data_IF_018852074121
#
_entry.id   IF_018852074121
#
_cell.length_a   1.000
_cell.length_b   1.000
_cell.length_c   1.000
_cell.angle_alpha   90.00
_cell.angle_beta   90.00
_cell.angle_gamma   90.00
#
_symmetry.space_group_name_H-M   'P 1'
#
loop_
_entity.id
_entity.type
_entity.pdbx_description
1 polymer ?
#
# COMPACT_ATOMS: atom_id res chain seq x y z
N UNK A 1 -7.86 -13.23 8.73
CA UNK A 1 -9.21 -12.91 9.91
C UNK A 1 -9.80 -13.51 9.08
N UNK A 2 -10.11 -14.77 9.37
CA UNK A 2 -11.50 -15.66 8.26
C UNK A 2 -12.67 -15.57 8.88
N UNK A 3 -13.51 -15.34 7.78
CA UNK A 3 -15.07 -15.44 7.85
C UNK A 3 -15.73 -16.54 7.99
N UNK A 4 -15.84 -16.80 8.66
CA UNK A 4 -17.04 -18.16 8.86
C UNK A 4 -18.40 -17.89 8.75
N UNK A 5 -19.26 -18.11 7.54
CA UNK A 5 -20.58 -18.21 7.04
C UNK A 5 -20.93 -18.92 6.50
N UNK A 6 -21.65 -19.98 7.59
CA UNK A 6 -21.65 -21.59 7.03
C UNK A 6 -20.85 -22.65 6.86
N UNK A 7 -20.63 -23.73 6.89
CA UNK A 7 -19.78 -24.20 5.98
C UNK A 7 -18.84 -23.76 4.94
N UNK A 8 -18.64 -22.89 4.21
CA UNK A 8 -18.45 -22.52 2.90
C UNK A 8 -17.39 -21.08 3.92
N UNK A 9 -15.97 -21.10 3.23
CA UNK A 9 -14.88 -20.67 3.74
C UNK A 9 -14.72 -19.11 2.82
N UNK A 10 -14.79 -18.17 2.77
CA UNK A 10 -14.41 -16.93 1.89
C UNK A 10 -13.32 -16.30 2.85
N UNK A 11 -12.30 -16.28 2.14
CA UNK A 11 -10.86 -15.37 2.63
C UNK A 11 -11.16 -13.81 1.96
N UNK A 12 -10.94 -13.23 2.64
CA UNK A 12 -11.20 -11.37 2.15
C UNK A 12 -9.98 -10.54 2.77
N UNK A 13 -9.46 -9.95 1.85
CA UNK A 13 -8.39 -8.75 2.58
C UNK A 13 -8.97 -7.67 1.81
N UNK A 14 -8.11 -6.89 3.15
CA UNK A 14 -8.67 -4.81 2.20
C UNK A 14 -7.59 -4.21 2.02
N UNK A 15 -7.98 -3.13 1.11
CA UNK A 15 -6.74 -2.37 0.39
C UNK A 15 -6.96 -1.11 0.82
N UNK A 16 -6.50 0.09 0.63
CA UNK A 16 -6.78 1.67 0.94
C UNK A 16 -6.15 2.39 2.08
N UNK A 17 -5.57 1.65 2.75
CA UNK A 17 -5.34 1.80 4.56
C UNK A 17 -5.59 2.23 4.92
N UNK A 18 -5.99 3.06 5.83
CA UNK A 18 -6.48 3.38 7.38
C UNK A 18 -7.71 4.51 7.26
N UNK A 19 -7.19 5.79 6.49
CA UNK A 19 -7.95 7.00 6.06
C UNK A 19 -9.14 6.70 5.12
N UNK A 20 -9.19 5.48 3.87
CA UNK A 20 -10.32 4.95 3.28
C UNK A 20 -10.89 4.10 4.08
N UNK A 21 -10.59 3.08 5.03
CA UNK A 21 -11.47 2.95 5.81
C UNK A 21 -12.24 3.41 6.80
N UNK A 22 -11.97 4.40 7.21
CA UNK A 22 -12.91 5.60 8.03
C UNK A 22 -13.85 6.02 7.11
N UNK A 23 -13.72 6.53 5.99
CA UNK A 23 -14.70 6.92 4.88
C UNK A 23 -15.44 5.60 4.67
N UNK A 24 -15.17 4.47 4.53
CA UNK A 24 -16.24 3.18 4.43
C UNK A 24 -14.98 3.09 2.96
N UNK A 25 -14.22 4.01 1.64
CA UNK A 25 -14.04 3.64 0.64
C UNK A 25 -12.84 2.89 0.43
N UNK A 26 -12.77 1.90 1.32
CA UNK A 26 -12.06 1.14 1.08
C UNK A 26 -12.04 0.23 0.09
N UNK A 27 -11.01 -0.60 -0.14
CA UNK A 27 -11.58 -1.88 -1.61
C UNK A 27 -11.20 -2.79 -0.56
N UNK A 28 -11.81 -4.08 -0.85
CA UNK A 28 -12.00 -5.71 -0.42
C UNK A 28 -12.03 -6.43 -1.81
N UNK A 29 -11.28 -7.07 -1.50
CA UNK A 29 -10.40 -8.64 -2.37
C UNK A 29 -11.09 -9.65 -1.65
N UNK A 30 -11.85 -10.75 -2.49
CA UNK A 30 -13.20 -11.56 -2.09
C UNK A 30 -12.42 -13.20 -2.74
N UNK A 31 -11.92 -13.93 -2.14
CA UNK A 31 -11.35 -15.14 -2.62
C UNK A 31 -12.17 -16.38 -2.37
N UNK A 32 -13.48 -16.79 -2.77
CA UNK A 32 -14.12 -18.04 -2.94
C UNK A 32 -14.84 -18.31 -4.00
N UNK A 33 -15.82 -19.17 -4.06
CA UNK A 33 -16.93 -19.84 -5.19
C UNK A 33 -17.50 -18.17 -5.56
N UNK A 34 -18.49 -18.58 -6.93
CA UNK A 34 -19.13 -17.27 -7.30
C UNK A 34 -20.61 -17.35 -5.80
N UNK A 35 -21.10 -18.52 -5.86
CA UNK A 35 -22.48 -18.38 -5.10
C UNK A 35 -22.42 -17.68 -3.41
N UNK A 36 -21.07 -18.05 -2.66
CA UNK A 36 -20.46 -17.88 -1.68
C UNK A 36 -20.15 -16.39 -1.88
N UNK A 37 -19.83 -15.77 -3.17
CA UNK A 37 -19.56 -14.53 -3.00
C UNK A 37 -20.62 -13.65 -3.41
N UNK A 38 -22.03 -14.05 -4.24
CA UNK A 38 -23.14 -13.44 -4.31
C UNK A 38 -24.44 -13.67 -2.88
N UNK A 39 -23.46 -14.57 -2.29
CA UNK A 39 -24.46 -14.48 -1.01
C UNK A 39 -24.10 -13.48 0.62
N UNK A 40 -22.33 -13.33 0.20
CA UNK A 40 -21.91 -12.23 0.75
C UNK A 40 -22.34 -11.03 0.80
N UNK A 41 -22.47 -10.59 -0.62
CA UNK A 41 -22.08 -9.42 -1.14
C UNK A 41 -22.69 -8.47 -1.22
N UNK A 42 -24.33 -8.30 -0.55
CA UNK A 42 -24.46 -7.79 0.52
C UNK A 42 -23.71 -6.72 1.67
N UNK A 43 -23.53 -7.95 2.29
CA UNK A 43 -22.42 -7.48 3.70
C UNK A 43 -20.99 -6.96 3.48
N UNK A 44 -20.81 -7.19 2.30
CA UNK A 44 -18.93 -6.73 1.86
C UNK A 44 -19.70 -5.08 1.49
N UNK A 45 -20.44 -4.87 0.65
CA UNK A 45 -20.82 -3.85 -0.07
C UNK A 45 -21.12 -2.86 1.19
N UNK A 46 -21.25 -3.51 2.80
CA UNK A 46 -21.82 -2.30 3.87
C UNK A 46 -20.58 -2.19 4.40
N UNK A 47 -19.22 -2.81 4.13
CA UNK A 47 -18.15 -2.47 4.73
C UNK A 47 -17.11 -1.92 4.06
N UNK A 48 -17.19 -1.89 2.25
CA UNK A 48 -16.30 -1.05 1.66
C UNK A 48 -16.71 -1.35 0.29
N UNK A 49 -16.47 0.32 -0.52
CA UNK A 49 -16.55 0.85 -1.36
C UNK A 49 -16.68 -0.14 -2.81
N UNK A 50 -15.73 -0.92 -2.90
CA UNK A 50 -15.18 -1.75 -4.15
C UNK A 50 -15.08 -2.87 -3.65
N UNK A 51 -15.87 -4.15 -4.28
CA UNK A 51 -15.68 -5.04 -3.77
C UNK A 51 -15.19 -5.75 -4.81
N UNK A 52 -14.28 -6.64 -5.27
CA UNK A 52 -13.51 -7.45 -6.11
C UNK A 52 -13.75 -8.96 -5.60
N UNK A 53 -14.63 -10.03 -6.60
CA UNK A 53 -14.51 -11.30 -6.38
C UNK A 53 -13.08 -11.50 -7.54
N UNK A 54 -12.36 -12.24 -6.79
CA UNK A 54 -11.22 -12.85 -6.86
C UNK A 54 -10.90 -13.72 -7.50
N UNK A 55 -11.91 -14.80 -7.44
CA UNK A 55 -11.82 -16.27 -8.38
C UNK A 55 -11.81 -16.72 -6.70
N UNK A 56 -10.92 -18.12 -7.14
CA UNK A 56 -11.24 -19.74 -5.41
C UNK A 56 -10.40 -19.10 -4.39
N UNK A 57 -10.28 -20.06 -3.34
CA UNK A 57 -9.93 -19.60 -2.12
C UNK A 57 -8.66 -19.47 -2.11
N UNK A 58 -8.00 -18.07 -1.36
CA UNK A 58 -6.66 -18.00 -1.80
C UNK A 58 -5.98 -16.84 -2.40
N UNK A 59 -7.02 -16.54 -3.41
CA UNK A 59 -6.63 -15.80 -4.56
C UNK A 59 -6.73 -14.07 -3.86
N UNK A 60 -7.56 -13.79 -3.06
CA UNK A 60 -7.47 -12.55 -2.46
C UNK A 60 -5.79 -12.27 -2.08
N UNK A 61 -5.91 -13.27 -0.73
CA UNK A 61 -4.38 -13.46 0.10
C UNK A 61 -3.37 -12.96 -0.85
N UNK A 62 -3.05 -13.93 -1.88
CA UNK A 62 -2.11 -13.64 -3.09
C UNK A 62 -1.89 -12.49 -3.46
N UNK A 63 -3.33 -11.65 -4.01
CA UNK A 63 -3.56 -10.42 -4.79
C UNK A 63 -2.98 -9.17 -3.54
N UNK A 64 -3.27 -9.79 -2.31
CA UNK A 64 -2.99 -8.29 -1.41
C UNK A 64 -1.50 -8.51 -1.06
N UNK A 65 -0.82 -9.66 -1.19
CA UNK A 65 0.84 -9.42 -0.87
C UNK A 65 1.22 -8.77 -2.25
N UNK A 66 0.76 -8.94 -3.40
CA UNK A 66 1.16 -8.32 -4.96
C UNK A 66 0.78 -7.24 -4.46
N UNK A 67 -0.29 -6.56 -4.39
CA UNK A 67 -0.23 -5.31 -4.34
C UNK A 67 0.50 -4.23 -3.08
N UNK A 68 0.75 -5.03 -1.91
CA UNK A 68 1.64 -4.47 -0.91
C UNK A 68 2.57 -4.65 -1.17
N UNK A 69 3.52 -5.50 -1.97
CA UNK A 69 4.43 -5.35 -2.80
C UNK A 69 4.89 -4.14 -3.70
N UNK A 70 3.99 -3.96 -5.04
CA UNK A 70 3.99 -3.14 -5.57
C UNK A 70 4.22 -1.72 -4.59
N UNK A 71 2.92 -1.17 -3.14
CA UNK A 71 2.58 0.02 -2.51
C UNK A 71 4.62 0.12 -1.96
N UNK A 72 4.96 -1.08 -1.68
CA UNK A 72 6.53 -0.60 -0.48
C UNK A 72 7.53 -0.25 -1.63
N UNK A 73 7.49 -1.35 -2.89
CA UNK A 73 8.06 -0.55 -3.95
C UNK A 73 8.08 0.93 -4.35
N UNK A 74 6.97 1.22 -4.57
CA UNK A 74 6.45 2.73 -4.63
C UNK A 74 7.08 3.61 -3.53
N UNK A 75 6.91 3.61 -2.16
CA UNK A 75 7.30 4.21 -1.25
C UNK A 75 8.43 4.45 -1.25
N UNK A 76 9.61 3.32 -1.42
CA UNK A 76 11.18 3.42 -1.59
C UNK A 76 11.67 4.21 -2.31
N UNK A 77 11.16 3.95 -3.74
CA UNK A 77 11.08 4.62 -5.04
C UNK A 77 11.08 6.43 -4.99
N UNK A 78 9.78 6.67 -4.49
CA UNK A 78 9.38 8.06 -3.83
C UNK A 78 10.42 8.91 -3.00
N UNK A 79 10.79 7.93 -2.06
CA UNK A 79 12.27 8.32 -0.65
C UNK A 79 13.27 8.56 -1.91
N UNK A 80 13.30 7.85 -2.62
CA UNK A 80 14.87 7.91 -3.41
C UNK A 80 15.09 8.93 -4.39
N UNK A 81 13.34 9.53 -5.21
CA UNK A 81 13.12 10.50 -5.99
C UNK A 81 13.27 11.93 -5.48
N UNK A 82 12.66 11.91 -4.31
CA UNK A 82 12.20 13.03 -3.52
C UNK A 82 14.06 13.39 -3.14
N UNK A 83 14.28 12.90 -2.26
CA UNK A 83 15.95 13.09 -1.97
C UNK A 83 17.02 13.28 -3.23
N UNK A 84 16.55 12.85 -4.20
CA UNK A 84 17.61 13.57 -5.42
C UNK A 84 17.37 14.67 -5.51
N UNK A 85 15.79 15.05 -5.86
CA UNK A 85 15.41 15.84 -6.32
C UNK A 85 15.57 17.47 -5.28
N UNK A 86 15.89 16.75 -4.07
CA UNK A 86 16.01 17.79 -2.95
C UNK A 86 17.28 18.02 -3.17
N UNK A 87 18.27 16.80 -3.49
CA UNK A 87 19.55 17.33 -3.35
C UNK A 87 20.26 18.18 -4.86
N UNK A 88 18.99 17.84 -5.64
CA UNK A 88 19.41 18.46 -7.24
C UNK A 88 18.72 20.19 -6.53
N UNK A 89 18.59 20.60 -5.62
CA UNK A 89 17.97 21.94 -5.65
C UNK A 89 16.48 22.21 -5.97
N UNK A 90 16.04 21.33 -6.04
CA UNK A 90 14.44 21.37 -6.78
C UNK A 90 13.71 21.86 -5.51
N UNK A 91 12.35 22.37 -5.72
CA UNK A 91 11.33 22.68 -4.83
C UNK A 91 10.66 21.41 -4.54
N UNK A 92 10.42 20.99 -3.46
CA UNK A 92 10.23 19.81 -3.26
C UNK A 92 8.46 19.79 -3.95
N UNK A 93 7.73 20.93 -3.61
CA UNK A 93 5.98 20.84 -3.99
C UNK A 93 5.98 20.68 -5.47
N UNK A 94 7.16 21.62 -6.18
CA UNK A 94 7.01 21.59 -7.76
C UNK A 94 7.37 19.94 -8.21
N UNK A 95 8.51 18.95 -7.34
CA UNK A 95 8.60 18.08 -7.63
C UNK A 95 7.65 16.85 -7.38
N UNK A 96 7.00 16.93 -6.39
CA UNK A 96 5.60 16.31 -5.88
C UNK A 96 4.48 16.28 -7.06
N UNK A 97 4.32 18.11 -7.66
CA UNK A 97 3.14 17.79 -8.74
C UNK A 97 4.07 17.31 -10.17
N UNK A 98 4.80 17.66 -10.18
CA UNK A 98 6.07 17.36 -11.26
C UNK A 98 5.43 15.62 -11.45
N UNK A 99 5.97 14.68 -10.69
CA UNK A 99 5.41 13.04 -10.31
C UNK A 99 3.73 13.14 -10.45
N UNK A 100 3.33 13.92 -9.99
CA UNK A 100 1.40 13.36 -9.69
C UNK A 100 1.30 13.26 -11.11
N UNK A 101 1.17 14.42 -12.57
CA UNK A 101 1.13 14.96 -12.95
C UNK A 101 1.25 13.79 -14.53
N UNK A 102 2.69 13.17 -14.23
CA UNK A 102 3.64 12.10 -14.53
C UNK A 102 3.31 10.95 -14.65
N UNK A 103 3.82 10.03 -15.97
CA UNK A 103 3.88 8.08 -15.72
C UNK A 103 4.82 7.70 -14.19
N UNK A 104 5.27 8.66 -13.48
CA UNK A 104 6.05 8.49 -12.06
C UNK A 104 4.93 8.30 -11.60
N UNK A 105 3.69 8.63 -11.57
CA UNK A 105 2.69 8.65 -10.43
C UNK A 105 1.92 7.29 -9.89
N UNK A 106 1.89 7.55 -8.40
CA UNK A 106 1.01 5.92 -7.89
C UNK A 106 0.57 6.71 -7.10
N UNK A 107 -0.55 6.07 -6.51
CA UNK A 107 -1.61 6.25 -5.50
C UNK A 107 -0.54 6.26 -4.03
N UNK A 108 0.40 5.78 -3.79
CA UNK A 108 1.50 5.95 -2.56
C UNK A 108 1.79 7.23 -2.64
N UNK A 109 2.55 7.76 -4.32
CA UNK A 109 2.88 9.07 -4.01
C UNK A 109 1.60 10.27 -3.79
N UNK A 110 0.44 10.11 -4.35
CA UNK A 110 -0.40 10.83 -3.81
C UNK A 110 -0.74 10.58 -2.62
N UNK A 111 -0.57 9.78 -1.51
CA UNK A 111 -0.45 9.73 -0.21
C UNK A 111 0.33 10.04 1.06
N UNK A 112 1.30 8.85 0.72
CA UNK A 112 2.42 8.67 1.52
C UNK A 112 3.39 9.54 1.71
N UNK A 113 3.62 10.14 0.13
CA UNK A 113 4.77 11.68 -0.35
C UNK A 113 4.10 12.26 0.54
N UNK A 114 2.99 12.98 0.83
CA UNK A 114 2.60 13.98 1.28
C UNK A 114 2.94 13.59 2.95
N UNK A 115 2.65 12.77 3.66
CA UNK A 115 2.92 12.80 4.82
C UNK A 115 4.58 12.52 4.95
N UNK A 116 5.03 12.27 4.28
CA UNK A 116 6.67 12.36 3.76
C UNK A 116 7.18 14.10 3.97
N UNK A 117 6.80 14.26 2.93
CA UNK A 117 6.61 15.81 2.84
C UNK A 117 6.28 16.46 4.08
N UNK A 118 5.64 16.39 4.60
CA UNK A 118 4.69 17.08 5.84
C UNK A 118 5.74 16.86 7.26
N UNK A 119 6.56 15.68 7.45
CA UNK A 119 7.19 15.47 8.21
C UNK A 119 6.50 14.19 9.18
N UNK A 120 5.39 14.31 9.68
CA UNK A 120 4.44 12.90 10.42
C UNK A 120 4.83 11.77 10.22
N UNK A 121 5.15 11.47 8.87
CA UNK A 121 5.03 10.01 8.11
C UNK A 121 4.14 9.37 8.76
N UNK A 122 2.78 9.46 9.24
CA UNK A 122 1.84 8.70 9.54
C UNK A 122 1.26 8.13 8.71
N UNK A 123 0.96 7.10 8.64
CA UNK A 123 0.12 6.03 7.54
C UNK A 123 -0.36 4.75 8.09
N UNK A 124 -0.01 4.55 9.91
CA UNK A 124 -0.58 3.74 10.98
C UNK A 124 -0.08 2.13 10.58
N UNK A 125 1.07 2.36 9.43
CA UNK A 125 1.57 1.25 9.20
C UNK A 125 2.90 1.10 9.59
N UNK A 126 3.63 0.23 10.17
CA UNK A 126 4.90 0.05 10.71
C UNK A 126 5.87 -1.11 9.81
N UNK A 127 7.18 -0.84 9.79
CA UNK A 127 8.19 -1.75 9.38
C UNK A 127 8.07 -3.00 9.22
N UNK A 128 7.73 -3.48 10.24
CA UNK A 128 7.85 -4.86 10.89
C UNK A 128 6.68 -5.62 9.96
N UNK A 129 4.92 -4.76 9.67
CA UNK A 129 3.98 -5.12 8.80
C UNK A 129 4.54 -5.14 7.31
N UNK A 130 5.54 -4.37 6.84
CA UNK A 130 6.09 -4.08 5.70
C UNK A 130 7.02 -5.22 5.20
N UNK A 131 7.74 -5.43 6.33
CA UNK A 131 8.68 -6.62 6.31
C UNK A 131 8.14 -8.35 6.17
N UNK A 132 6.88 -8.27 6.92
CA UNK A 132 6.12 -9.41 6.75
C UNK A 132 5.69 -9.49 5.11
N UNK A 133 4.72 -8.23 4.88
CA UNK A 133 3.60 -8.27 3.62
C UNK A 133 4.54 -8.79 2.58
N UNK A 134 5.76 -8.58 2.36
CA UNK A 134 7.37 -8.47 1.07
C UNK A 134 8.32 -9.86 1.26
N UNK A 135 7.95 -10.15 2.45
CA UNK A 135 8.32 -11.57 2.83
C UNK A 135 7.65 -12.05 2.50
N UNK A 136 6.07 -12.11 2.50
CA UNK A 136 4.78 -13.25 1.86
C UNK A 136 5.24 -13.13 0.52
N UNK A 137 5.38 -11.91 -0.21
CA UNK A 137 5.54 -12.08 -1.33
C UNK A 137 6.43 -12.97 -1.79
N UNK A 138 7.72 -12.46 -1.32
CA UNK A 138 9.10 -14.13 -1.56
C UNK A 138 8.70 -15.24 -1.79
N UNK A 139 7.90 -15.29 -0.68
CA UNK A 139 7.73 -16.73 -0.45
C UNK A 139 6.31 -17.28 -1.37
N UNK A 140 5.39 -16.43 -2.11
CA UNK A 140 4.75 -17.21 -3.35
C UNK A 140 5.09 -17.19 -4.25
N UNK A 141 6.95 -16.20 -4.74
CA UNK A 141 7.12 -15.90 -5.91
C UNK A 141 8.29 -17.34 -5.86
N UNK A 142 8.66 -17.72 -4.55
CA UNK A 142 9.31 -19.32 -4.50
C UNK A 142 8.78 -20.68 -4.97
N UNK A 143 7.34 -20.39 -4.23
CA UNK A 143 6.82 -21.01 -4.25
C UNK A 143 5.95 -21.64 -5.96
N UNK A 144 6.06 -20.14 -7.04
CA UNK A 144 5.87 -20.25 -8.33
C UNK A 144 7.38 -20.59 -9.00
N UNK A 145 8.49 -20.28 -8.80
CA UNK A 145 9.54 -20.62 -9.27
C UNK A 145 9.95 -19.56 -10.17
N UNK A 146 9.55 -18.03 -9.75
CA UNK A 146 9.40 -16.68 -9.98
C UNK A 146 10.51 -16.04 -9.16
N UNK A 147 11.85 -15.83 -10.51
CA UNK A 147 12.91 -15.18 -10.24
C UNK A 147 12.63 -13.79 -9.87
N UNK A 148 12.96 -12.99 -8.71
CA UNK A 148 12.51 -11.95 -8.56
C UNK A 148 14.15 -10.69 -8.14
N UNK A 149 14.12 -9.77 -9.06
CA UNK A 149 15.25 -8.84 -8.87
C UNK A 149 14.94 -7.61 -7.13
N UNK A 150 13.69 -6.99 -7.48
CA UNK A 150 13.91 -5.95 -7.11
C UNK A 150 13.20 -6.28 -5.59
N UNK A 151 12.28 -7.14 -5.28
CA UNK A 151 12.03 -7.48 -3.67
C UNK A 151 12.98 -7.53 -2.79
N UNK A 152 13.93 -8.87 -3.44
CA UNK A 152 15.22 -9.09 -2.54
C UNK A 152 15.85 -7.95 -1.88
N UNK A 153 16.34 -6.87 -2.89
CA UNK A 153 16.65 -5.33 -2.20
C UNK A 153 15.65 -4.44 -1.47
N UNK A 154 14.31 -4.50 -1.53
CA UNK A 154 13.36 -4.15 -0.91
C UNK A 154 13.75 -4.84 0.55
N UNK A 155 13.52 -5.59 0.95
CA UNK A 155 13.88 -6.97 1.88
C UNK A 155 14.95 -6.17 2.57
N UNK A 156 16.25 -6.54 2.57
CA UNK A 156 17.33 -5.61 2.61
C UNK A 156 17.29 -4.01 2.94
N UNK A 157 16.74 -2.93 2.44
CA UNK A 157 16.17 -1.88 2.48
C UNK A 157 15.34 -1.67 3.98
N UNK A 158 14.53 -2.74 4.04
CA UNK A 158 13.62 -2.77 5.50
C UNK A 158 14.21 -3.74 6.57
N UNK A 159 15.00 -3.97 6.45
CA UNK A 159 15.89 -5.34 7.79
C UNK A 159 16.86 -4.07 7.85
N UNK A 160 17.29 -3.19 6.89
CA UNK A 160 17.99 -1.78 7.82
C UNK A 160 17.52 -1.11 8.53
N UNK A 161 16.37 -0.81 8.22
CA UNK A 161 15.62 0.12 8.42
C UNK A 161 15.34 -0.50 9.82
N UNK A 162 14.65 -1.31 9.83
CA UNK A 162 14.33 -2.02 11.20
C UNK A 162 15.41 -1.95 12.71
N UNK A 163 16.99 -1.86 11.76
CA UNK A 163 17.87 -2.40 12.80
C UNK A 163 17.94 -0.92 13.13
N UNK A 164 18.11 0.21 12.51
CA UNK A 164 18.62 1.21 12.89
C UNK A 164 17.23 2.21 13.29
N UNK A 165 16.18 1.56 13.34
CA UNK A 165 14.92 2.83 13.47
C UNK A 165 13.65 2.30 14.83
N UNK A 166 13.88 1.13 14.77
CA UNK A 166 12.75 0.07 15.39
C UNK A 166 11.89 -0.75 14.09
N UNK A 167 11.14 -1.95 14.72
CA UNK A 167 10.65 -2.74 13.49
C UNK A 167 9.30 -2.72 13.97
N UNK A 168 8.80 -1.13 14.97
CA UNK A 168 7.14 -0.91 15.30
C UNK A 168 7.11 0.74 14.89
N UNK A 169 8.49 1.62 14.03
CA UNK A 169 8.72 2.60 13.50
C UNK A 169 7.48 2.56 12.20
N UNK A 170 7.14 3.99 11.90
CA UNK A 170 6.45 4.00 10.93
C UNK A 170 7.37 3.80 9.48
N UNK A 171 6.19 3.20 8.13
CA UNK A 171 7.13 2.51 7.72
C UNK A 171 7.66 3.80 6.41
N UNK A 172 7.11 5.13 6.44
CA UNK A 172 7.30 6.01 5.72
C UNK A 172 8.46 7.04 6.69
N UNK A 173 8.98 5.96 7.73
CA UNK A 173 10.14 6.68 7.79
C UNK A 173 11.60 6.21 7.35
N UNK A 174 11.25 5.02 6.76
CA UNK A 174 12.62 4.82 6.05
C UNK A 174 13.43 5.39 4.69
N UNK A 175 12.71 6.48 4.79
CA UNK A 175 13.74 7.67 3.76
C UNK A 175 14.73 8.31 4.86
N UNK A 176 14.57 8.04 6.26
CA UNK A 176 15.37 8.70 7.52
C UNK A 176 16.80 7.89 6.68
N UNK A 177 16.56 6.54 6.06
CA UNK A 177 18.36 6.14 5.92
C UNK A 177 19.02 7.06 4.83
N UNK A 178 18.03 7.45 3.79
CA UNK A 178 18.78 8.86 2.68
C UNK A 178 19.10 10.10 3.77
N UNK A 179 18.20 10.37 3.97
CA UNK A 179 18.48 12.28 4.97
C UNK A 179 19.48 11.98 5.77
N UNK A 180 20.08 10.72 6.49
CA UNK A 180 21.06 10.45 7.23
C UNK A 180 22.56 10.16 6.54
N UNK A 181 22.53 9.57 5.29
CA UNK A 181 23.17 9.43 4.38
C UNK A 181 23.51 10.52 3.93
N UNK A 182 22.96 11.42 3.16
CA UNK A 182 23.12 13.16 2.98
C UNK A 182 22.82 14.18 3.45
N UNK A 183 22.53 14.10 4.76
CA UNK A 183 22.01 15.23 5.74
C UNK A 183 21.11 16.19 5.31
N UNK A 184 20.01 15.87 4.04
CA UNK A 184 19.08 16.68 4.00
C UNK A 184 17.60 16.02 4.49
N UNK A 185 16.73 17.33 4.49
CA UNK A 185 15.21 16.86 5.49
C UNK A 185 14.77 17.68 3.74
N UNK A 186 14.07 16.09 4.28
CA UNK A 186 13.04 16.30 3.17
C UNK A 186 11.61 15.86 3.70
N UNK A 187 11.69 17.56 4.01
CA UNK A 187 10.58 18.12 4.37
C UNK A 187 9.77 19.55 3.24
N UNK A 188 8.80 20.11 2.98
CA UNK A 188 8.42 20.88 2.71
C UNK A 188 6.83 21.50 3.18
N UNK A 189 6.70 23.06 3.33
CA UNK A 189 5.18 23.21 3.83
C UNK A 189 3.87 23.04 2.50
N UNK A 190 2.62 23.38 3.23
CA UNK A 190 1.97 23.25 2.70
C UNK A 190 1.28 21.36 2.55
N UNK A 191 2.01 20.50 2.91
CA UNK A 191 1.02 19.04 2.70
C UNK A 191 0.50 18.79 4.24
N UNK A 192 -0.45 17.78 4.15
CA UNK A 192 -1.41 17.51 5.19
C UNK A 192 -0.20 16.82 6.00
N UNK A 193 -0.63 16.74 7.58
CA UNK A 193 0.09 15.70 8.46
C UNK A 193 -0.52 14.12 8.52
N UNK A 194 -1.86 14.26 8.31
CA UNK A 194 -2.43 12.58 7.80
C UNK A 194 -2.90 12.43 6.50
N UNK A 195 -3.43 11.47 6.39
CA UNK A 195 -3.86 11.21 4.81
C UNK A 195 -5.05 11.14 4.81
N UNK A 196 -5.49 11.74 3.79
CA UNK A 196 -6.66 12.25 4.06
C UNK A 196 -7.23 11.58 2.65
N UNK A 197 -8.82 10.93 2.63
CA UNK A 197 -9.65 10.50 1.56
C UNK A 197 -10.52 11.55 1.32
N UNK A 198 -10.35 11.93 -0.17
CA UNK A 198 -11.47 13.06 -0.65
C UNK A 198 -12.24 12.39 -1.34
N UNK A 199 -12.33 11.05 -1.73
CA UNK A 199 -13.24 10.76 -2.41
C UNK A 199 -14.71 10.81 -1.71
N UNK A 200 -15.64 11.18 -2.06
CA UNK A 200 -17.15 10.85 -1.80
C UNK A 200 -17.10 9.32 -1.14
N UNK A 201 -18.30 9.54 -0.03
CA UNK A 201 -19.36 8.43 0.65
C UNK A 201 -19.93 7.79 -0.16
N UNK A 202 -20.02 7.07 -0.99
CA UNK A 202 -20.84 6.36 -2.13
C UNK A 202 -21.59 4.77 -1.60
N UNK A 203 -22.43 4.32 -2.04
CA UNK A 203 -23.13 2.79 -1.41
C UNK A 203 -21.63 2.24 -2.12
N UNK A 204 -21.49 0.70 -1.71
CA UNK A 204 -20.34 -0.28 -1.84
C UNK A 204 -21.35 -0.76 -2.94
N UNK A 205 -19.81 -1.48 -4.41
CA UNK A 205 -20.80 -2.14 -5.54
C UNK A 205 -19.28 -3.34 -5.78
N UNK A 206 -20.06 -3.84 -6.36
CA UNK A 206 -19.26 -5.01 -7.12
C UNK A 206 -18.05 -4.37 -7.78
N UNK A 207 -17.20 -4.82 -8.08
CA UNK A 207 -15.84 -4.47 -9.49
C UNK A 207 -15.96 -5.31 -10.27
N UNK A 208 -16.87 -5.35 -11.30
CA UNK A 208 -16.93 -6.56 -12.34
C UNK A 208 -15.43 -6.06 -13.55
N UNK A 209 -15.26 -7.26 -13.65
CA UNK A 209 -14.64 -7.88 -14.79
C UNK A 209 -14.31 -8.71 -15.96
N UNK A 210 -14.64 -7.05 -17.10
CA UNK A 210 -15.54 -8.09 -18.28
C UNK A 210 -13.92 -8.95 -18.98
N UNK A 211 -15.01 -10.24 -18.65
CA UNK A 211 -14.19 -11.49 -19.73
C UNK A 211 -14.38 -11.11 -20.81
N UNK A 212 -12.98 -10.66 -21.66
CA UNK A 212 -12.94 -10.73 -22.97
C UNK A 212 -12.88 -12.04 -23.56
#
# INVERSE_FOLDING_TARGET
>A
NRCLVGSEMCIRDRSGGCHRANTGNISIFAGCDRATFEMILPLLTTMGRRVLHTGELGSASILKVITNFLATANLVSCAEALTVAKAAGLDLRNSYEAIRISSGNSFVHETESQVILNGSRDISFTMDLVAKDIGLFQAVADRENVPLDLNPLLIEVFEDGIKRFGSRELSPNIIKRLESATGLDITAPGFPAEMIDNEPEEPGYEVKVNKV
#
